data_IF_902929409454
#
_entry.id   IF_902929409454
#
_cell.length_a   1.000
_cell.length_b   1.000
_cell.length_c   1.000
_cell.angle_alpha   90.00
_cell.angle_beta   90.00
_cell.angle_gamma   90.00
#
_symmetry.space_group_name_H-M   'P 1'
#
loop_
_entity.id
_entity.type
_entity.pdbx_description
1 polymer ?
#
# COMPACT_ATOMS: atom_id res chain seq x y z
N UNK A 1 -7.81 -4.18 7.84
CA UNK A 1 -8.35 -5.28 9.08
C UNK A 1 -7.08 -6.12 8.90
N UNK A 2 -6.78 -6.49 10.41
CA UNK A 2 -5.85 -7.79 10.65
C UNK A 2 -6.32 -8.42 11.18
N UNK A 3 -5.15 -9.81 11.43
CA UNK A 3 -5.92 -10.95 12.62
C UNK A 3 -6.63 -10.24 13.96
N UNK A 4 -5.43 -9.32 14.69
CA UNK A 4 -6.16 -8.97 16.27
C UNK A 4 -6.98 -7.67 15.25
N UNK A 5 -7.36 -7.12 14.80
CA UNK A 5 -8.21 -5.95 14.37
C UNK A 5 -8.68 -6.17 13.29
N UNK A 6 -9.68 -7.09 12.96
CA UNK A 6 -10.56 -7.71 11.52
C UNK A 6 -10.97 -6.04 10.82
N UNK A 7 -11.48 -5.45 11.76
CA UNK A 7 -12.62 -4.28 11.03
C UNK A 7 -12.10 -3.00 10.07
N UNK A 8 -12.36 -2.99 8.99
CA UNK A 8 -11.85 -1.72 8.35
C UNK A 8 -11.49 -0.33 8.89
N UNK A 9 -10.75 0.21 8.79
CA UNK A 9 -10.75 1.70 9.22
C UNK A 9 -10.51 1.61 11.18
N UNK A 10 -10.31 0.46 11.96
CA UNK A 10 -9.48 0.17 13.10
C UNK A 10 -7.86 1.15 13.06
N UNK A 11 -7.36 1.27 12.43
CA UNK A 11 -5.93 1.51 12.27
C UNK A 11 -6.04 2.66 12.88
N UNK A 12 -6.91 3.44 11.62
CA UNK A 12 -6.93 4.78 11.91
C UNK A 12 -7.38 5.32 13.40
N UNK A 13 -8.42 4.90 13.36
CA UNK A 13 -9.19 5.14 14.74
C UNK A 13 -8.70 5.29 15.93
N UNK A 14 -7.82 3.77 16.12
CA UNK A 14 -7.24 3.87 17.19
C UNK A 14 -5.96 4.93 16.86
N UNK A 15 -5.42 4.82 16.18
CA UNK A 15 -4.20 5.96 16.27
C UNK A 15 -4.93 7.90 15.83
N UNK A 16 -5.91 8.23 15.78
CA UNK A 16 -6.67 9.40 16.31
C UNK A 16 -6.56 9.32 17.82
N UNK A 17 -6.91 8.31 18.64
CA UNK A 17 -7.03 8.18 19.66
C UNK A 17 -5.68 8.15 20.61
N UNK A 18 -4.59 8.08 20.06
CA UNK A 18 -3.22 7.81 20.90
C UNK A 18 -2.52 9.19 20.42
N UNK A 19 -3.49 10.56 20.25
CA UNK A 19 -3.29 11.55 19.06
C UNK A 19 -2.21 11.78 18.05
N UNK A 20 -2.01 10.59 17.35
CA UNK A 20 -1.70 10.87 15.61
C UNK A 20 -2.77 11.77 15.33
N UNK A 21 -1.94 12.05 13.91
CA UNK A 21 -2.28 13.19 12.84
C UNK A 21 -3.20 12.34 12.15
N UNK A 22 -2.76 10.73 11.74
CA UNK A 22 -3.13 10.17 11.31
C UNK A 22 -2.50 8.90 10.60
N UNK A 23 -2.68 7.54 10.22
CA UNK A 23 -1.91 7.29 9.09
C UNK A 23 -1.39 7.64 7.78
N UNK A 24 -0.36 7.03 7.45
CA UNK A 24 0.18 6.99 6.11
C UNK A 24 0.75 5.95 5.88
N UNK A 25 0.77 5.38 4.26
CA UNK A 25 2.12 4.54 3.68
C UNK A 25 2.14 4.71 2.52
N UNK A 26 3.17 4.86 1.87
CA UNK A 26 3.89 4.98 0.47
C UNK A 26 4.48 3.50 -0.32
N UNK A 27 4.65 3.28 -1.62
CA UNK A 27 5.45 2.62 -2.34
C UNK A 27 6.57 3.38 -2.97
N UNK A 28 7.89 3.21 -2.76
CA UNK A 28 8.37 3.24 -4.02
C UNK A 28 8.91 2.04 -4.37
N UNK A 29 9.78 2.17 -5.30
CA UNK A 29 10.33 1.30 -6.64
C UNK A 29 10.64 -0.20 -5.56
N UNK A 30 11.57 -0.25 -4.62
CA UNK A 30 11.92 -1.69 -3.51
C UNK A 30 11.51 -1.50 -2.26
N UNK A 31 10.85 -0.80 -2.03
CA UNK A 31 10.26 -0.77 -0.42
C UNK A 31 8.78 -0.30 -0.35
N UNK A 32 7.80 -0.75 0.96
CA UNK A 32 6.93 0.26 1.02
C UNK A 32 7.00 0.39 2.52
N UNK A 33 6.38 1.83 2.74
CA UNK A 33 6.98 2.28 3.95
C UNK A 33 5.56 2.70 4.65
N UNK A 34 5.30 2.42 6.13
CA UNK A 34 3.77 2.89 6.39
C UNK A 34 4.43 3.40 7.44
N UNK A 35 3.84 4.48 7.80
CA UNK A 35 4.17 5.78 9.14
C UNK A 35 3.28 5.90 9.70
N UNK A 36 3.66 6.71 11.35
CA UNK A 36 2.34 6.78 11.78
C UNK A 36 3.36 7.80 12.77
N UNK A 37 3.06 8.96 12.80
CA UNK A 37 3.36 10.25 14.58
C UNK A 37 2.65 10.48 15.10
N UNK A 38 2.82 10.66 16.33
CA UNK A 38 1.82 10.39 17.57
C UNK A 38 2.50 11.67 17.96
N UNK A 39 2.04 12.35 19.31
CA UNK A 39 2.51 13.94 19.84
C UNK A 39 3.51 13.49 20.74
N UNK A 40 3.08 11.91 21.72
CA UNK A 40 4.03 11.67 22.82
C UNK A 40 4.35 10.11 22.70
N UNK A 41 5.53 9.78 23.35
CA UNK A 41 5.74 8.55 23.45
C UNK A 41 5.56 7.17 23.70
N UNK A 42 4.03 7.95 24.70
CA UNK A 42 2.90 6.76 25.21
C UNK A 42 2.35 6.17 23.85
N UNK A 43 2.21 7.17 23.08
CA UNK A 43 0.86 6.88 21.63
C UNK A 43 1.39 6.50 21.11
N UNK A 44 3.12 6.41 20.32
CA UNK A 44 3.64 5.94 19.61
C UNK A 44 3.87 4.45 19.92
N UNK A 45 4.38 4.00 21.41
CA UNK A 45 4.70 2.48 21.68
C UNK A 45 3.37 1.88 22.01
N UNK A 46 2.01 2.34 22.00
CA UNK A 46 0.97 1.96 22.15
C UNK A 46 0.57 1.52 20.64
N UNK A 47 0.71 2.30 19.88
CA UNK A 47 0.15 1.95 18.30
C UNK A 47 1.26 0.96 17.70
N UNK A 48 2.45 1.06 17.65
CA UNK A 48 3.69 0.33 17.18
C UNK A 48 2.94 -1.18 16.84
N UNK A 49 2.37 -1.92 18.05
CA UNK A 49 2.45 -3.38 17.80
C UNK A 49 0.78 -3.31 17.04
N UNK A 50 -0.13 -2.29 17.13
CA UNK A 50 -1.01 -2.36 16.24
C UNK A 50 -1.26 -2.42 14.95
N UNK A 51 0.04 -1.30 14.53
CA UNK A 51 0.85 -1.12 13.22
C UNK A 51 1.11 -2.46 12.55
N UNK A 52 2.28 -3.07 13.21
CA UNK A 52 3.02 -4.15 13.43
C UNK A 52 1.51 -5.32 12.78
N UNK A 53 0.84 -5.01 13.22
CA UNK A 53 -0.35 -6.77 13.02
C UNK A 53 -1.05 -6.00 11.99
N UNK A 54 -1.13 -4.84 11.56
CA UNK A 54 -1.87 -4.45 10.39
C UNK A 54 -0.59 -4.72 9.17
N UNK A 55 1.06 -4.23 9.10
CA UNK A 55 1.88 -4.56 8.16
C UNK A 55 1.51 -5.98 7.91
N UNK A 56 2.10 -7.30 9.13
CA UNK A 56 2.39 -8.55 9.18
C UNK A 56 1.48 -9.81 9.06
N UNK A 57 0.30 -9.24 9.38
CA UNK A 57 -0.93 -10.24 9.06
C UNK A 57 -2.29 -9.20 9.45
N UNK A 58 -2.94 -8.90 7.90
CA UNK A 58 -3.52 -8.32 7.09
C UNK A 58 -4.55 -9.16 7.19
N UNK A 59 -5.59 -9.18 6.71
CA UNK A 59 -6.59 -9.71 6.46
C UNK A 59 -6.91 -9.79 4.59
N UNK A 60 -6.52 -9.37 4.12
CA UNK A 60 -6.97 -8.90 2.56
C UNK A 60 -7.74 -9.97 2.10
N UNK A 61 -9.16 -9.12 2.54
CA UNK A 61 -10.65 -10.09 2.20
C UNK A 61 -10.93 -9.67 0.33
N UNK A 62 -11.71 -10.28 0.34
CA UNK A 62 -11.79 -10.22 -1.28
C UNK A 62 -12.48 -8.65 -1.56
N UNK A 63 -13.61 -8.33 -0.68
CA UNK A 63 -14.49 -7.65 -1.04
C UNK A 63 -13.56 -6.19 -0.35
N UNK A 64 -12.38 -6.53 0.24
CA UNK A 64 -11.52 -5.03 0.40
C UNK A 64 -10.85 -5.15 -0.93
N UNK A 65 -10.26 -6.15 -1.44
CA UNK A 65 -9.43 -5.80 -2.80
C UNK A 65 -10.42 -5.78 -4.11
N UNK A 66 -11.74 -5.37 -4.14
CA UNK A 66 -12.29 -5.38 -4.89
C UNK A 66 -12.69 -4.03 -4.82
N UNK A 67 -13.11 -3.28 -3.25
CA UNK A 67 -13.06 -1.77 -3.17
C UNK A 67 -11.35 -0.78 -3.17
N UNK A 68 -11.04 -1.86 -3.19
CA UNK A 68 -9.97 -0.58 -2.92
C UNK A 68 -8.71 -0.92 -4.31
N UNK A 69 -8.64 -2.03 -4.83
CA UNK A 69 -7.46 -2.54 -5.75
C UNK A 69 -8.69 -1.93 -7.18
N UNK A 70 -9.64 -2.68 -7.75
CA UNK A 70 -9.96 -3.19 -8.92
C UNK A 70 -11.66 -3.70 -8.69
N UNK A 71 -12.64 -3.24 -9.77
CA UNK A 71 -13.61 -3.70 -10.15
C UNK A 71 -14.38 -3.27 -11.07
N UNK A 72 -15.22 -3.54 -11.93
CA UNK A 72 -16.41 -2.89 -12.80
C UNK A 72 -17.37 -2.66 -12.29
N UNK A 73 -17.71 -1.64 -11.94
CA UNK A 73 -18.96 -0.60 -11.42
C UNK A 73 -20.41 -1.24 -12.01
N UNK A 74 -21.59 -0.25 -11.43
CA UNK A 74 -22.52 -0.74 -12.07
C UNK A 74 -23.08 0.11 -12.97
N UNK A 75 -22.30 0.50 -13.72
CA UNK A 75 -22.25 1.66 -14.78
C UNK A 75 -21.46 0.79 -16.12
N UNK A 76 -20.85 0.27 -15.86
CA UNK A 76 -19.63 -0.99 -16.97
C UNK A 76 -18.65 0.02 -16.87
N UNK A 77 -18.01 0.90 -15.63
CA UNK A 77 -16.67 1.48 -15.90
C UNK A 77 -15.76 0.60 -14.59
N UNK A 78 -14.76 1.12 -15.18
CA UNK A 78 -13.37 0.91 -14.16
C UNK A 78 -13.12 1.51 -12.97
N UNK A 79 -13.42 0.76 -11.89
CA UNK A 79 -13.13 1.61 -10.39
C UNK A 79 -12.60 0.96 -9.66
N UNK A 80 -12.08 1.81 -7.99
CA UNK A 80 -11.37 1.28 -7.43
C UNK A 80 -10.17 2.26 -6.94
N UNK A 81 -9.81 2.32 -5.84
CA UNK A 81 -9.17 3.37 -5.41
C UNK A 81 -7.91 3.29 -6.41
N UNK A 82 -7.10 2.37 -6.36
CA UNK A 82 -6.11 2.41 -6.58
C UNK A 82 -6.13 2.41 -8.31
N UNK A 83 -6.77 1.85 -8.73
CA UNK A 83 -7.24 1.98 -10.68
C UNK A 83 -6.97 3.12 -10.64
N UNK A 84 -8.32 3.93 -9.87
CA UNK A 84 -8.41 5.04 -9.74
C UNK A 84 -7.12 6.49 -9.92
N UNK A 85 -6.42 6.11 -8.60
CA UNK A 85 -5.04 7.08 -8.79
C UNK A 85 -4.07 6.61 -9.82
N UNK A 86 -3.76 5.54 -10.22
CA UNK A 86 -2.97 4.76 -11.43
C UNK A 86 -3.57 5.42 -12.34
N UNK A 87 -4.90 5.45 -13.18
CA UNK A 87 -5.39 6.49 -14.05
C UNK A 87 -5.09 7.78 -14.15
N UNK A 88 -4.77 8.69 -12.96
CA UNK A 88 -4.79 9.97 -13.14
C UNK A 88 -3.03 10.27 -13.56
N UNK A 89 -2.36 8.82 -13.09
CA UNK A 89 -0.52 9.34 -13.02
C UNK A 89 -0.04 8.34 -14.20
N UNK A 90 -0.95 7.29 -14.58
CA UNK A 90 -0.59 7.18 -16.12
C UNK A 90 -0.47 8.05 -17.29
N UNK A 91 -2.10 9.18 -16.93
CA UNK A 91 -2.28 10.05 -18.72
C UNK A 91 -1.19 11.37 -17.86
N UNK A 92 -0.79 11.36 -16.99
CA UNK A 92 0.14 12.92 -16.77
C UNK A 92 0.94 12.76 -17.37
N UNK A 93 1.45 13.57 -18.58
CA UNK A 93 2.60 13.44 -19.46
C UNK A 93 4.20 13.43 -18.69
N UNK A 94 4.50 13.92 -17.48
CA UNK A 94 5.19 14.10 -16.46
C UNK A 94 5.75 12.53 -16.67
N UNK A 95 4.44 11.58 -15.62
CA UNK A 95 5.18 10.20 -15.24
C UNK A 95 5.21 9.52 -16.60
N UNK A 96 4.75 9.53 -17.98
CA UNK A 96 4.73 9.52 -19.04
C UNK A 96 6.10 9.27 -19.58
N UNK A 97 7.26 10.39 -19.73
CA UNK A 97 8.02 10.87 -19.92
C UNK A 97 8.99 10.17 -18.69
N UNK A 98 9.23 10.33 -17.58
CA UNK A 98 9.51 9.78 -16.67
C UNK A 98 9.90 7.88 -16.39
N UNK A 99 9.01 7.52 -16.65
CA UNK A 99 8.69 5.88 -16.92
C UNK A 99 9.81 5.41 -18.14
N UNK A 100 9.29 6.04 -19.28
CA UNK A 100 10.05 6.39 -20.59
C UNK A 100 11.52 6.31 -20.27
N UNK A 101 12.39 7.11 -19.21
CA UNK A 101 13.11 7.29 -19.30
C UNK A 101 13.72 6.21 -18.43
N UNK A 102 13.13 5.55 -17.42
CA UNK A 102 13.05 4.83 -16.33
C UNK A 102 13.87 3.16 -17.20
N UNK A 103 12.84 2.93 -18.27
CA UNK A 103 12.59 1.63 -19.24
C UNK A 103 14.17 2.02 -20.22
N UNK A 104 14.73 2.85 -20.83
CA UNK A 104 15.69 3.37 -20.91
C UNK A 104 17.47 3.23 -20.04
N UNK A 105 16.82 3.36 -19.26
CA UNK A 105 18.40 3.30 -18.25
C UNK A 105 18.47 2.30 -17.40
N UNK A 106 17.12 1.44 -17.55
CA UNK A 106 17.61 -0.13 -16.98
C UNK A 106 16.78 -1.02 -17.73
N UNK A 107 17.37 -1.31 -19.04
CA UNK A 107 17.04 -2.15 -20.14
C UNK A 107 17.02 -3.80 -19.07
N UNK A 108 15.94 -4.57 -19.90
CA UNK A 108 15.98 -5.74 -19.41
C UNK A 108 14.40 -6.02 -18.29
N UNK A 109 14.37 -7.47 -17.41
CA UNK A 109 14.09 -7.78 -16.76
C UNK A 109 14.62 -6.90 -15.29
N UNK A 110 14.24 -5.85 -14.75
CA UNK A 110 14.63 -4.80 -13.79
C UNK A 110 13.41 -4.63 -13.45
N UNK A 111 12.94 -4.62 -11.73
CA UNK A 111 11.97 -3.52 -10.60
C UNK A 111 12.77 -1.90 -11.17
N UNK A 112 13.48 -1.82 -11.16
CA UNK A 112 13.84 -0.30 -11.50
C UNK A 112 12.83 0.21 -12.75
N UNK A 113 12.67 -0.80 -13.93
CA UNK A 113 12.37 -0.39 -14.83
C UNK A 113 10.32 -0.04 -15.29
N UNK A 114 9.79 -0.90 -14.21
CA UNK A 114 8.31 -1.23 -13.61
C UNK A 114 7.78 0.20 -13.15
N UNK A 115 6.72 0.34 -13.32
CA UNK A 115 5.48 1.11 -12.72
C UNK A 115 4.81 0.42 -11.46
N UNK A 116 5.66 1.11 -10.11
CA UNK A 116 5.24 -0.15 -9.20
C UNK A 116 3.82 0.60 -8.33
N UNK A 117 3.38 1.69 -8.64
CA UNK A 117 1.69 2.02 -8.23
C UNK A 117 1.05 0.63 -9.42
N UNK A 118 1.60 0.19 -10.61
CA UNK A 118 0.49 -0.56 -11.46
C UNK A 118 0.29 0.25 -12.87
N UNK A 119 0.18 -0.52 -13.95
CA UNK A 119 -0.47 -0.12 -14.82
C UNK A 119 -1.42 -0.50 -15.13
N UNK A 120 -2.62 0.37 -15.66
CA UNK A 120 -4.04 0.15 -15.63
C UNK A 120 -4.35 -1.24 -16.23
N UNK A 121 -3.62 -1.62 -17.66
CA UNK A 121 -3.69 -2.83 -17.86
C UNK A 121 -3.57 -4.27 -17.11
N UNK A 122 -2.60 -4.01 -16.27
CA UNK A 122 -1.75 -5.00 -15.26
C UNK A 122 -2.64 -5.15 -13.95
N UNK A 123 -3.56 -3.93 -13.58
CA UNK A 123 -3.85 -3.61 -12.34
C UNK A 123 -5.22 -4.65 -12.80
N UNK A 124 -6.39 -4.38 -13.93
CA UNK A 124 -7.34 -4.63 -14.24
C UNK A 124 -7.27 -6.73 -14.30
N UNK A 125 -5.77 -7.53 -14.42
CA UNK A 125 -5.41 -8.98 -14.05
C UNK A 125 -5.02 -9.28 -13.68
N UNK A 126 -5.10 -8.19 -12.04
CA UNK A 126 -4.47 -8.58 -10.94
C UNK A 126 -5.98 -9.51 -10.20
N UNK A 127 -5.65 -10.06 -9.36
CA UNK A 127 -5.89 -11.07 -8.58
C UNK A 127 -5.88 -11.05 -6.94
N UNK A 128 -6.62 -11.31 -5.92
CA UNK A 128 -6.75 -11.24 -4.97
C UNK A 128 -5.73 -12.25 -3.97
N UNK A 129 -5.64 -13.17 -4.91
CA UNK A 129 -4.31 -14.29 -4.24
C UNK A 129 -2.77 -13.82 -4.75
N UNK A 130 -2.83 -12.80 -5.87
CA UNK A 130 -1.50 -12.94 -6.41
C UNK A 130 -1.36 -11.48 -5.12
N UNK A 131 -1.93 -11.04 -4.77
CA UNK A 131 -1.70 -9.62 -3.55
C UNK A 131 -1.15 -10.13 -2.46
N UNK A 132 -1.90 -11.63 -2.07
CA UNK A 132 -1.81 -12.06 -0.54
C UNK A 132 -0.53 -13.04 -1.03
N UNK A 133 0.20 -13.40 -1.77
CA UNK A 133 1.15 -14.55 -2.59
C UNK A 133 1.77 -13.38 -2.16
N UNK A 134 2.05 -12.02 -2.89
CA UNK A 134 3.34 -11.13 -2.94
C UNK A 134 3.41 -10.39 -1.17
N UNK A 135 2.64 -10.56 -0.39
CA UNK A 135 2.34 -10.12 0.59
C UNK A 135 2.89 -11.25 1.66
N UNK A 136 2.60 -12.49 1.54
CA UNK A 136 3.19 -13.52 2.00
C UNK A 136 5.04 -13.75 1.85
N UNK A 137 5.32 -13.65 0.64
CA UNK A 137 6.65 -13.96 0.18
C UNK A 137 7.49 -12.60 0.56
N UNK A 138 7.04 -10.95 0.81
CA UNK A 138 7.65 -10.10 0.67
C UNK A 138 7.56 -9.40 2.45
N UNK A 139 6.42 -9.90 3.03
CA UNK A 139 5.94 -8.92 4.74
C UNK A 139 6.38 -9.94 5.96
N UNK A 140 7.33 -10.42 5.38
CA UNK A 140 8.05 -11.74 6.55
C UNK A 140 8.80 -10.57 7.69
N UNK A 141 9.03 -10.77 8.85
CA UNK A 141 9.84 -10.77 9.80
C UNK A 141 11.17 -10.39 9.66
N UNK A 142 11.80 -10.64 8.71
CA UNK A 142 12.96 -10.89 8.87
C UNK A 142 13.41 -10.04 7.20
N UNK A 143 12.15 -9.69 6.71
CA UNK A 143 12.55 -8.51 5.58
C UNK A 143 11.45 -7.18 6.17
N UNK A 144 11.62 -7.01 7.66
CA UNK A 144 11.35 -5.83 7.78
C UNK A 144 11.80 -4.70 9.00
N UNK A 145 11.65 -3.47 8.37
CA UNK A 145 13.06 -2.74 9.25
C UNK A 145 12.08 -1.55 10.08
N UNK A 146 12.31 -1.73 11.46
CA UNK A 146 11.31 -0.92 12.55
C UNK A 146 12.12 0.77 12.49
N UNK A 147 11.38 1.53 11.97
CA UNK A 147 12.74 2.74 12.00
C UNK A 147 11.92 3.60 13.37
N UNK A 148 12.09 4.01 14.81
CA UNK A 148 11.35 4.72 15.50
C UNK A 148 12.55 6.07 16.10
N UNK A 149 11.60 6.89 15.83
CA UNK A 149 12.58 8.03 15.86
C UNK A 149 11.69 9.00 16.94
N UNK A 150 12.35 10.10 18.12
CA UNK A 150 11.72 10.61 18.78
C UNK A 150 12.51 11.73 20.02
N UNK A 151 12.29 12.67 20.25
CA UNK A 151 13.35 13.40 21.26
C UNK A 151 12.91 13.12 22.60
#
# INVERSE_FOLDING_TARGET
GSAKYPYKGVLDKVAFRNFATGTNAYTDVHHTAYTITTAGKEGCLSLLPVLADHVLHPTISAAGFTTEVYHVDGEGNDAGVVYCEMQAIENEGRNVAYLKLRRLLYPGACGYAAETGGLMADIRSLTVDRVRGYHKEYYRSDNVCVLVTGK
#
